data_IF_909380918826
#
_entry.id   IF_909380918826
#
_cell.length_a   1.000
_cell.length_b   1.000
_cell.length_c   1.000
_cell.angle_alpha   90.00
_cell.angle_beta   90.00
_cell.angle_gamma   90.00
#
_symmetry.space_group_name_H-M   'P 1'
#
loop_
_entity.id
_entity.type
_entity.pdbx_description
1 polymer ?
#
# COMPACT_ATOMS: atom_id res chain seq x y z
N UNK A 1 11.87 -6.14 -11.03
CA UNK A 1 10.78 -4.74 -10.81
C UNK A 1 11.28 -3.48 -11.26
N UNK A 2 11.12 -2.95 -12.01
CA UNK A 2 11.30 -1.34 -12.40
C UNK A 2 10.58 -0.72 -11.56
N UNK A 3 10.98 1.07 -11.53
CA UNK A 3 10.08 1.48 -10.86
C UNK A 3 8.76 2.01 -11.16
N UNK A 4 8.28 1.93 -12.50
CA UNK A 4 7.22 2.20 -12.63
C UNK A 4 6.19 0.86 -12.71
N UNK A 5 6.74 -0.38 -12.84
CA UNK A 5 5.92 -1.80 -12.41
C UNK A 5 5.95 -0.91 -11.09
N UNK A 6 6.33 -1.23 -10.15
CA UNK A 6 6.38 -1.26 -8.92
C UNK A 6 5.38 0.16 -7.92
N UNK A 7 5.23 1.40 -8.83
CA UNK A 7 4.29 2.15 -8.79
C UNK A 7 2.64 1.01 -8.95
N UNK A 8 3.03 0.92 -10.49
CA UNK A 8 2.16 0.15 -10.44
C UNK A 8 1.16 -1.02 -9.54
N UNK A 9 2.03 -1.90 -9.18
CA UNK A 9 1.59 -2.76 -8.16
C UNK A 9 1.07 -1.88 -6.85
N UNK A 10 1.60 -0.70 -6.46
CA UNK A 10 1.74 0.06 -5.15
C UNK A 10 -0.04 0.70 -5.90
N UNK A 11 -0.31 1.52 -6.85
CA UNK A 11 -1.53 2.06 -7.25
C UNK A 11 -2.39 0.74 -7.23
N UNK A 12 -2.44 -0.35 -8.04
CA UNK A 12 -3.68 -1.48 -7.57
C UNK A 12 -3.48 -1.74 -6.08
N UNK A 13 -2.96 -1.45 -4.95
CA UNK A 13 -2.58 -1.71 -3.91
C UNK A 13 -2.71 -3.26 -3.41
N UNK A 14 -2.29 -3.86 -4.38
CA UNK A 14 -1.27 -5.54 -4.54
C UNK A 14 -1.04 -6.07 -2.89
N UNK A 15 -1.94 -6.48 -2.77
CA UNK A 15 -1.73 -7.17 -0.81
C UNK A 15 -0.83 -7.34 -0.69
N UNK A 16 0.65 -8.14 -1.54
CA UNK A 16 1.66 -8.27 -0.95
C UNK A 16 2.56 -7.33 -1.39
N UNK A 17 2.47 -6.33 -2.15
CA UNK A 17 3.23 -5.18 -1.87
C UNK A 17 3.01 -4.11 -1.05
N UNK A 18 1.40 -4.28 -0.83
CA UNK A 18 1.45 -3.28 0.88
C UNK A 18 2.12 -4.03 2.01
N UNK A 19 1.97 -5.55 2.34
CA UNK A 19 2.78 -6.11 3.16
C UNK A 19 4.19 -5.81 3.16
N UNK A 20 4.96 -5.93 2.27
CA UNK A 20 6.22 -5.74 1.16
C UNK A 20 6.51 -4.51 1.88
N UNK A 21 5.86 -3.07 1.68
CA UNK A 21 6.01 -1.85 1.97
C UNK A 21 6.18 -1.92 3.43
N UNK A 22 5.16 -1.92 4.10
CA UNK A 22 4.58 -2.18 6.01
C UNK A 22 6.30 -3.01 6.52
N UNK A 23 5.73 -3.90 6.43
CA UNK A 23 6.59 -4.99 7.03
C UNK A 23 8.02 -5.28 6.54
N UNK A 24 8.63 -5.34 5.48
CA UNK A 24 9.74 -5.02 4.77
C UNK A 24 10.67 -4.55 5.55
N UNK A 25 12.16 -4.58 5.66
CA UNK A 25 13.39 -3.73 5.55
C UNK A 25 13.92 -3.24 4.50
N UNK A 26 13.82 -1.95 4.35
CA UNK A 26 15.05 -1.44 3.20
C UNK A 26 16.32 -1.50 3.68
N UNK A 27 16.57 -2.33 2.47
CA UNK A 27 18.34 -2.58 2.89
C UNK A 27 19.14 -1.47 1.86
N UNK A 28 18.69 -1.19 0.87
CA UNK A 28 19.59 -0.29 -0.01
C UNK A 28 18.25 0.96 -0.82
N UNK A 29 18.25 1.84 -0.41
CA UNK A 29 17.94 3.20 -1.23
C UNK A 29 18.20 4.97 -1.12
N UNK A 30 18.84 5.00 -1.67
CA UNK A 30 19.72 6.17 -1.44
C UNK A 30 19.00 7.56 -1.96
N UNK A 31 18.07 7.07 -2.73
CA UNK A 31 17.10 8.42 -3.75
C UNK A 31 16.24 8.21 -2.68
N UNK A 32 15.60 7.50 -1.56
CA UNK A 32 14.20 7.55 -1.04
C UNK A 32 13.30 7.15 -1.34
N UNK A 33 13.59 6.63 -2.60
CA UNK A 33 11.92 6.29 -3.59
C UNK A 33 11.10 5.50 -2.56
N UNK A 34 11.91 4.15 -2.05
CA UNK A 34 10.85 3.12 -1.55
C UNK A 34 10.22 3.73 -0.07
N UNK A 35 11.27 4.43 0.36
CA UNK A 35 10.41 4.79 1.63
C UNK A 35 9.84 6.73 1.85
N UNK A 36 9.67 7.16 0.17
CA UNK A 36 8.33 7.83 -0.16
C UNK A 36 7.81 7.12 -0.42
N UNK A 37 7.55 6.35 -1.09
CA UNK A 37 6.44 5.49 -1.55
C UNK A 37 5.72 4.51 -0.40
N UNK A 38 6.48 3.82 0.76
CA UNK A 38 5.77 3.93 1.79
C UNK A 38 5.45 4.60 2.48
N UNK A 39 5.49 5.79 2.73
CA UNK A 39 5.38 7.02 3.47
C UNK A 39 3.48 7.56 2.87
N UNK A 40 3.67 7.13 1.68
CA UNK A 40 2.54 7.85 0.63
C UNK A 40 1.52 6.72 0.79
N UNK A 41 1.84 5.74 0.30
CA UNK A 41 0.83 4.28 0.53
C UNK A 41 0.23 4.72 2.03
N UNK A 42 0.79 4.69 3.51
CA UNK A 42 0.54 4.77 4.68
C UNK A 42 -0.71 5.94 4.73
N UNK A 43 0.07 6.76 4.30
CA UNK A 43 -0.75 8.46 3.76
C UNK A 43 -2.35 7.93 3.19
N UNK A 44 -2.06 6.92 2.17
CA UNK A 44 -3.60 7.19 1.66
C UNK A 44 -4.37 6.38 1.74
N UNK A 45 -3.98 4.68 2.70
CA UNK A 45 -4.40 4.12 3.65
C UNK A 45 -5.43 4.49 4.75
N UNK A 46 -5.06 5.46 5.58
CA UNK A 46 -5.13 6.48 6.37
C UNK A 46 -6.32 6.83 6.06
N UNK A 47 -6.14 8.09 5.07
CA UNK A 47 -7.22 8.98 4.37
C UNK A 47 -8.50 8.11 3.79
N UNK A 48 -8.24 7.09 3.58
CA UNK A 48 -9.43 5.53 2.76
C UNK A 48 -9.77 5.13 4.25
N UNK A 49 -9.38 5.33 5.38
CA UNK A 49 -10.00 4.53 6.64
C UNK A 49 -9.35 3.03 6.40
N UNK A 50 -8.45 2.56 6.08
CA UNK A 50 -7.93 1.46 5.72
C UNK A 50 -7.54 0.94 7.18
N UNK A 51 -7.85 -0.13 7.89
CA UNK A 51 -7.15 -0.42 9.40
C UNK A 51 -6.11 -1.47 8.80
N UNK A 52 -4.94 -1.23 9.48
CA UNK A 52 -4.36 -2.69 9.84
C UNK A 52 -4.58 -3.49 10.75
N UNK A 53 -5.02 -4.54 10.81
CA UNK A 53 -5.37 -6.00 11.75
C UNK A 53 -4.20 -6.87 11.79
N UNK A 54 -4.12 -7.77 12.51
CA UNK A 54 -3.80 -9.10 13.26
C UNK A 54 -3.36 -9.60 11.57
N UNK A 55 -3.95 -10.23 10.86
CA UNK A 55 -4.65 -10.80 9.67
C UNK A 55 -4.85 -10.42 8.03
N UNK A 56 -4.53 -8.88 8.09
CA UNK A 56 -4.45 -8.64 7.31
C UNK A 56 -4.89 -6.51 7.43
N UNK A 57 -5.79 -6.57 6.07
CA UNK A 57 -5.96 -4.87 6.02
C UNK A 57 -7.56 -4.87 5.90
N UNK A 58 -8.18 -4.20 6.69
CA UNK A 58 -9.50 -3.98 6.82
C UNK A 58 -10.16 -2.66 5.95
N UNK A 59 -10.68 -3.13 4.91
CA UNK A 59 -11.55 -1.86 4.08
C UNK A 59 -12.47 -1.69 4.90
N UNK A 60 -12.40 -0.36 5.05
CA UNK A 60 -13.91 0.40 5.28
C UNK A 60 -14.95 0.41 3.99
N UNK A 61 -15.30 -0.56 3.86
CA UNK A 61 -16.52 -1.23 2.74
C UNK A 61 -18.20 -0.92 3.42
N UNK A 62 -19.05 -0.56 3.18
CA UNK A 62 -20.59 -0.93 3.52
C UNK A 62 -20.65 -1.86 2.66
N UNK A 63 -22.16 -3.04 3.13
CA UNK A 63 -22.86 -3.77 2.22
C UNK A 63 -23.58 -2.70 1.43
N UNK A 64 -23.06 -3.35 0.13
CA UNK A 64 -23.44 -3.15 -0.60
C UNK A 64 -23.23 -1.56 -1.73
N UNK A 65 -22.14 -1.34 -1.32
CA UNK A 65 -20.96 -0.63 -2.03
C UNK A 65 -20.25 -0.82 -2.87
N UNK A 66 -20.03 -0.83 -4.55
CA UNK A 66 -19.06 -1.58 -5.52
C UNK A 66 -17.96 -0.57 -4.84
N UNK A 67 -16.59 -1.28 -4.40
CA UNK A 67 -15.75 -0.83 -4.58
C UNK A 67 -15.06 -0.36 -5.99
N UNK A 68 -14.65 0.49 -6.77
CA UNK A 68 -13.40 1.16 -7.34
C UNK A 68 -12.42 0.51 -6.70
N UNK A 69 -11.65 -0.74 -6.94
CA UNK A 69 -9.89 -0.71 -6.09
C UNK A 69 -9.32 0.24 -7.57
N UNK A 70 -9.50 0.95 -7.79
CA UNK A 70 -8.21 2.00 -8.20
C UNK A 70 -7.62 2.31 -7.93
#
# INVERSE_FOLDING_TARGET
>A
MTPEEFETYTKSKSGWVIDALVEGIILHDPERFLQNSKEKLLRELREKGVERKPYGWAWPIRAGERTCLS
#
